data_IF_810961836833
#
_entry.id   IF_810961836833
#
_cell.length_a   1.000
_cell.length_b   1.000
_cell.length_c   1.000
_cell.angle_alpha   90.00
_cell.angle_beta   90.00
_cell.angle_gamma   90.00
#
_symmetry.space_group_name_H-M   'P 1'
#
loop_
_entity.id
_entity.type
_entity.pdbx_description
1 polymer ?
#
# COMPACT_ATOMS: atom_id res chain seq x y z
N UNK A 1 -0.50 26.55 -5.95
CA UNK A 1 0.10 25.54 -6.42
C UNK A 1 -0.05 24.09 -5.64
N UNK A 2 -0.83 23.35 -6.42
CA UNK A 2 -0.95 22.21 -5.86
C UNK A 2 -0.29 21.29 -5.62
N UNK A 3 1.04 21.35 -4.61
CA UNK A 3 1.54 20.25 -4.31
C UNK A 3 1.69 19.07 -4.85
N UNK A 4 2.20 18.66 -5.92
CA UNK A 4 1.85 17.14 -6.41
C UNK A 4 2.08 16.57 -5.49
N UNK A 5 0.79 15.82 -4.95
CA UNK A 5 0.88 14.85 -4.17
C UNK A 5 1.58 13.68 -3.93
N UNK A 6 2.60 13.56 -3.47
CA UNK A 6 3.63 12.23 -4.09
C UNK A 6 2.95 10.64 -3.08
N UNK A 7 3.11 10.23 -4.31
CA UNK A 7 2.84 8.28 -3.48
C UNK A 7 4.12 8.17 -2.20
N UNK A 8 4.12 7.64 -1.25
CA UNK A 8 5.01 7.17 -0.29
C UNK A 8 4.94 5.76 -0.33
N UNK A 9 4.28 5.19 -1.52
CA UNK A 9 4.09 3.60 -1.39
C UNK A 9 5.58 3.36 -2.25
N UNK A 10 5.89 2.05 -1.91
CA UNK A 10 7.21 1.43 -2.40
C UNK A 10 6.77 0.30 -2.80
N UNK A 11 7.47 -0.75 -3.10
CA UNK A 11 7.58 -2.48 -3.22
C UNK A 11 7.49 -2.77 -2.08
N UNK A 12 6.55 -3.91 -1.87
CA UNK A 12 6.59 -3.95 -0.79
C UNK A 12 8.13 -5.09 -0.31
N UNK A 13 8.28 -5.87 -1.70
CA UNK A 13 8.79 -6.97 -1.54
C UNK A 13 10.38 -6.27 -1.50
N UNK A 14 11.05 -5.29 -2.60
CA UNK A 14 12.60 -5.06 -2.27
C UNK A 14 12.53 -3.77 -2.41
N UNK A 15 11.61 -2.96 -1.32
CA UNK A 15 11.74 -1.62 -1.15
C UNK A 15 12.11 -0.40 -1.91
N UNK A 16 12.15 -0.45 -2.95
CA UNK A 16 12.57 -0.11 -4.35
C UNK A 16 11.18 1.17 -4.20
N UNK A 17 11.61 2.12 -5.38
CA UNK A 17 10.89 2.98 -5.81
C UNK A 17 9.70 2.66 -6.38
N UNK A 18 8.44 2.98 -6.47
CA UNK A 18 7.98 2.11 -7.80
C UNK A 18 7.64 3.48 -8.62
N UNK A 19 7.27 2.84 -10.04
CA UNK A 19 7.23 3.54 -11.62
C UNK A 19 5.78 3.61 -11.77
N UNK A 20 5.70 4.74 -12.89
CA UNK A 20 4.43 4.76 -12.97
C UNK A 20 3.06 4.92 -12.18
N UNK A 21 3.73 5.99 -11.16
CA UNK A 21 2.66 6.01 -10.14
C UNK A 21 1.69 6.88 -10.18
N UNK A 22 0.23 6.61 -9.46
CA UNK A 22 -0.96 6.60 -9.94
C UNK A 22 -1.39 7.21 -8.90
N UNK A 23 -2.04 8.82 -8.41
CA UNK A 23 -3.20 8.72 -7.20
C UNK A 23 -4.44 9.05 -7.95
N UNK A 24 -5.28 8.31 -7.48
CA UNK A 24 -6.43 8.09 -8.25
C UNK A 24 -8.02 8.48 -7.11
N UNK A 25 -8.39 9.87 -7.36
CA UNK A 25 -9.26 10.52 -6.61
C UNK A 25 -10.72 9.47 -6.56
N UNK A 26 -10.53 8.58 -5.25
CA UNK A 26 -12.03 7.94 -5.59
C UNK A 26 -13.15 8.32 -4.98
N UNK A 27 -13.21 10.02 -4.12
CA UNK A 27 -14.21 10.76 -4.03
C UNK A 27 -13.83 11.13 -2.44
N UNK A 28 -14.94 11.56 -2.03
CA UNK A 28 -14.74 11.75 -0.67
C UNK A 28 -15.84 10.89 0.20
N UNK A 29 -15.30 10.57 1.51
CA UNK A 29 -16.02 10.28 2.76
C UNK A 29 -16.50 11.08 3.41
N UNK A 30 -17.79 10.11 4.35
CA UNK A 30 -17.68 11.59 5.81
C UNK A 30 -17.10 12.50 5.89
N UNK A 31 -17.83 14.15 6.41
CA UNK A 31 -16.80 15.06 6.70
C UNK A 31 -15.78 15.25 5.68
N UNK A 32 -16.04 14.96 4.17
CA UNK A 32 -15.72 15.51 3.05
C UNK A 32 -13.94 14.70 3.13
N UNK A 33 -13.53 13.78 3.82
CA UNK A 33 -12.02 13.29 4.10
C UNK A 33 -11.62 12.84 2.52
N UNK A 34 -11.08 12.97 1.88
CA UNK A 34 -10.01 12.77 0.64
C UNK A 34 -10.27 11.31 0.92
N UNK A 35 -10.63 9.96 -0.07
CA UNK A 35 -10.60 9.20 -0.36
C UNK A 35 -9.91 8.80 -1.52
N UNK A 36 -8.42 8.21 -1.48
CA UNK A 36 -7.79 8.28 -3.02
C UNK A 36 -7.41 6.85 -2.55
N UNK A 37 -7.38 6.21 -3.90
CA UNK A 37 -6.35 4.94 -4.72
C UNK A 37 -4.71 5.15 -4.56
N UNK A 38 -3.78 4.87 -4.07
CA UNK A 38 -2.50 5.30 -4.78
C UNK A 38 -1.73 3.75 -5.37
N UNK A 39 -1.33 4.03 -6.20
CA UNK A 39 -0.46 2.52 -6.89
C UNK A 39 0.90 2.89 -7.86
N UNK A 40 1.29 1.72 -7.69
CA UNK A 40 2.44 2.13 -8.24
C UNK A 40 3.05 0.16 -9.28
N UNK A 41 4.31 0.80 -9.82
CA UNK A 41 4.75 -0.73 -10.73
C UNK A 41 6.04 -1.06 -10.36
N UNK A 42 6.17 -2.01 -10.01
CA UNK A 42 7.20 -2.40 -9.65
C UNK A 42 8.05 -2.90 -10.80
N UNK A 43 8.97 -3.56 -11.57
CA UNK A 43 9.33 -4.39 -13.21
C UNK A 43 9.42 -5.30 -12.33
N UNK A 44 9.95 -5.88 -11.13
CA UNK A 44 9.89 -7.55 -11.20
C UNK A 44 9.33 -7.94 -10.44
N UNK A 45 7.70 -7.05 -9.83
CA UNK A 45 6.80 -7.96 -8.89
C UNK A 45 5.54 -7.33 -9.89
N UNK A 46 5.51 -6.32 -10.16
CA UNK A 46 4.47 -5.95 -10.77
C UNK A 46 3.63 -4.73 -9.74
N UNK A 47 2.14 -4.79 -10.43
CA UNK A 47 2.03 -3.42 -9.28
C UNK A 47 0.93 -3.86 -8.22
N UNK A 48 1.17 -2.56 -7.35
CA UNK A 48 0.69 -2.51 -6.20
C UNK A 48 0.07 -1.05 -5.94
N UNK A 49 -1.13 -1.55 -5.01
CA UNK A 49 -1.59 -0.66 -5.17
C UNK A 49 -2.37 -0.28 -3.33
N UNK A 50 -2.54 0.36 -2.68
CA UNK A 50 -3.25 0.76 -1.31
C UNK A 50 -4.22 2.27 -1.31
N UNK A 51 -5.36 2.01 -0.52
CA UNK A 51 -6.42 2.76 -0.12
C UNK A 51 -5.80 4.03 0.43
N UNK A 52 -6.03 5.59 0.60
CA UNK A 52 -5.97 6.12 1.64
C UNK A 52 -6.90 7.08 2.14
N UNK A 53 -7.58 6.54 3.53
CA UNK A 53 -9.21 7.74 3.72
C UNK A 53 -8.75 8.52 4.85
N UNK A 54 -8.10 9.83 4.71
CA UNK A 54 -7.47 10.85 6.08
C UNK A 54 -6.80 10.10 6.96
N UNK A 55 -5.94 8.61 6.55
CA UNK A 55 -4.74 7.92 7.47
C UNK A 55 -3.90 7.32 6.72
N UNK A 56 -2.63 6.51 6.82
CA UNK A 56 -1.84 5.89 6.20
C UNK A 56 -2.77 4.87 5.90
N UNK A 57 -2.39 4.00 5.03
CA UNK A 57 -2.63 2.45 4.31
C UNK A 57 -2.54 1.75 5.76
N UNK A 58 -3.72 0.74 5.84
CA UNK A 58 -3.40 -0.56 6.49
C UNK A 58 -2.58 -1.70 5.74
N UNK A 59 -3.54 -1.61 4.56
CA UNK A 59 -2.67 -3.12 3.70
C UNK A 59 -2.51 -2.59 2.26
N UNK A 60 -0.79 -3.02 1.79
CA UNK A 60 -1.13 -2.95 0.39
C UNK A 60 -1.16 -4.01 -0.34
N UNK A 61 -1.64 -4.06 -1.41
CA UNK A 61 -2.30 -5.60 -2.01
C UNK A 61 -1.34 -5.56 -3.87
N UNK A 62 -1.20 -6.15 -3.99
CA UNK A 62 -0.49 -6.96 -5.40
C UNK A 62 -1.58 -6.65 -6.48
N UNK A 63 -1.83 -6.41 -7.74
CA UNK A 63 -2.48 -6.48 -8.33
C UNK A 63 -2.54 -6.87 -9.67
N UNK A 64 -3.19 -6.89 -10.50
CA UNK A 64 -3.11 -6.82 -11.88
C UNK A 64 -3.11 -5.48 -12.97
N UNK A 65 -3.48 -4.32 -12.11
CA UNK A 65 -3.37 -3.23 -13.10
C UNK A 65 -3.98 -2.13 -11.89
N UNK A 66 -3.51 -1.20 -11.62
CA UNK A 66 -4.42 0.18 -10.70
C UNK A 66 -6.08 0.06 -10.47
N UNK A 67 -6.53 -0.07 -9.59
CA UNK A 67 -8.37 -0.68 -9.51
C UNK A 67 -8.49 -1.95 -10.01
N UNK A 68 -7.62 -2.80 -10.76
CA UNK A 68 -7.94 -3.96 -10.84
C UNK A 68 -7.80 -5.05 -9.75
N UNK A 69 -7.63 -6.13 -10.26
CA UNK A 69 -8.36 -7.24 -9.27
C UNK A 69 -6.74 -7.73 -8.55
N UNK A 70 -7.06 -8.43 -7.02
CA UNK A 70 -6.15 -8.48 -6.32
C UNK A 70 -5.06 -9.70 -7.48
N UNK A 71 -4.29 -9.87 -6.98
CA UNK A 71 -3.04 -11.15 -7.18
C UNK A 71 -2.72 -11.82 -5.93
N UNK A 72 -2.60 -12.93 -5.98
CA UNK A 72 -2.81 -14.05 -4.84
C UNK A 72 -0.83 -13.96 -4.74
N UNK A 73 0.02 -14.43 -3.84
CA UNK A 73 1.29 -14.57 -3.99
C UNK A 73 1.20 -15.79 -2.40
N UNK A 74 2.37 -16.06 -2.16
CA UNK A 74 2.69 -17.36 -1.62
C UNK A 74 4.21 -16.51 -0.92
N UNK A 75 3.99 -16.89 0.77
CA UNK A 75 5.25 -16.96 1.56
C UNK A 75 5.64 -18.33 1.89
N UNK A 76 6.77 -18.89 1.78
CA UNK A 76 6.99 -20.57 2.13
C UNK A 76 6.10 -21.59 1.89
N UNK A 77 5.14 -20.70 0.41
CA UNK A 77 4.07 -21.72 -0.15
C UNK A 77 2.56 -21.86 0.70
N UNK A 78 2.46 -20.85 1.46
CA UNK A 78 1.46 -20.32 2.25
C UNK A 78 1.06 -19.08 1.61
N UNK A 79 -0.33 -19.14 1.11
CA UNK A 79 -0.89 -18.11 0.61
C UNK A 79 -1.31 -16.71 1.32
N UNK A 80 -0.52 -15.56 0.56
CA UNK A 80 -1.33 -14.09 1.21
C UNK A 80 -1.83 -13.56 0.17
N UNK A 81 -2.75 -12.21 0.47
CA UNK A 81 -3.50 -11.52 -0.65
C UNK A 81 -3.20 -9.79 0.08
N UNK A 82 -2.25 -9.47 0.84
CA UNK A 82 -1.94 -8.08 1.08
C UNK A 82 -0.49 -8.65 1.93
N UNK A 83 0.06 -7.20 2.18
CA UNK A 83 0.86 -6.41 2.66
C UNK A 83 0.61 -6.05 3.99
N UNK A 84 0.56 -6.49 4.87
CA UNK A 84 0.14 -5.27 6.13
C UNK A 84 1.02 -4.40 6.45
N UNK A 85 1.02 -3.22 6.76
CA UNK A 85 1.81 -1.66 7.37
C UNK A 85 2.12 -1.59 8.68
N UNK A 86 3.05 -1.05 8.67
CA UNK A 86 3.16 -0.96 10.43
C UNK A 86 2.39 0.01 10.67
N UNK A 87 1.36 1.02 10.24
CA UNK A 87 -0.11 1.54 10.79
C UNK A 87 -0.84 0.35 10.79
N UNK A 88 -1.05 -0.80 10.33
CA UNK A 88 -2.05 -1.76 10.90
C UNK A 88 -1.74 -2.55 12.24
N UNK A 89 -0.55 -2.65 12.49
CA UNK A 89 -0.20 -3.45 13.70
C UNK A 89 -0.03 -2.22 14.94
N UNK A 90 -0.75 -0.64 14.46
CA UNK A 90 -0.31 -0.05 15.87
C UNK A 90 -2.00 0.03 16.50
N UNK A 91 -1.78 -0.34 17.77
CA UNK A 91 -2.94 -1.04 18.28
C UNK A 91 -3.71 0.39 19.12
N UNK A 92 -2.75 1.72 19.08
CA UNK A 92 -3.59 2.81 19.73
C UNK A 92 -3.58 3.59 18.30
N UNK A 93 -5.03 4.08 18.21
CA UNK A 93 -5.12 5.11 17.20
C UNK A 93 -4.35 6.66 18.01
N UNK A 94 -3.72 6.90 17.02
CA UNK A 94 -3.00 8.27 16.86
C UNK A 94 -3.30 9.20 15.64
N UNK A 95 -3.13 10.38 15.62
CA UNK A 95 -3.21 11.41 14.77
C UNK A 95 -1.88 11.37 13.99
N UNK A 96 -2.19 11.50 12.59
CA UNK A 96 -0.53 11.38 12.07
C UNK A 96 -0.80 11.84 10.59
N UNK A 97 -0.14 11.98 9.63
CA UNK A 97 0.26 12.36 8.42
C UNK A 97 -0.07 11.56 7.65
N UNK A 98 -0.91 11.15 6.87
CA UNK A 98 -1.73 9.94 6.24
C UNK A 98 -0.22 9.56 5.06
N UNK A 99 0.44 10.39 4.72
CA UNK A 99 1.38 10.44 3.75
C UNK A 99 2.99 10.37 4.43
N UNK A 100 2.79 10.06 5.52
CA UNK A 100 4.15 10.37 6.49
C UNK A 100 4.99 8.40 6.04
N UNK A 101 5.90 8.41 5.09
CA UNK A 101 6.26 7.22 4.58
C UNK A 101 6.66 6.00 5.34
N UNK A 102 7.01 5.90 6.68
CA UNK A 102 7.09 5.06 7.71
C UNK A 102 5.75 4.20 8.19
N UNK A 103 4.74 4.55 8.02
CA UNK A 103 3.59 4.48 7.95
C UNK A 103 3.04 3.43 7.51
N UNK A 104 3.95 3.33 5.91
CA UNK A 104 3.18 2.42 4.67
C UNK A 104 4.50 1.38 4.42
N UNK A 105 5.55 1.48 5.55
CA UNK A 105 6.42 0.22 5.37
C UNK A 105 5.47 -1.07 5.61
N UNK A 106 6.16 -1.81 5.25
CA UNK A 106 5.35 -3.49 5.51
C UNK A 106 5.60 -3.47 6.74
N UNK A 107 4.79 -4.33 7.42
CA UNK A 107 4.81 -4.89 8.81
C UNK A 107 5.19 -6.68 8.48
N UNK A 108 6.30 -6.79 8.54
CA UNK A 108 6.79 -8.27 8.51
C UNK A 108 6.54 -8.94 9.16
N UNK A 109 6.80 -8.41 10.79
CA UNK A 109 6.13 -9.26 11.65
C UNK A 109 4.66 -10.06 11.76
N UNK A 110 3.65 -9.33 10.72
CA UNK A 110 2.75 -10.15 10.91
C UNK A 110 2.45 -10.95 9.94
N UNK A 111 3.52 -11.04 9.13
CA UNK A 111 3.21 -12.23 7.62
C UNK A 111 4.42 -13.47 8.54
N UNK A 112 4.25 -14.54 7.29
CA UNK A 112 4.50 -15.96 7.52
C UNK A 112 6.20 -15.34 7.14
N UNK A 113 7.12 -16.23 8.11
CA UNK A 113 8.98 -15.75 7.54
C UNK A 113 9.40 -16.38 6.24
N UNK A 114 9.67 -16.32 5.40
CA UNK A 114 10.22 -16.52 4.22
C UNK A 114 10.46 -16.08 2.89
N UNK A 115 10.66 -16.57 1.52
CA UNK A 115 10.95 -15.75 0.42
C UNK A 115 9.14 -15.65 -0.03
N UNK A 116 9.47 -14.38 -0.79
CA UNK A 116 8.07 -13.96 -1.87
C UNK A 116 7.81 -14.66 -2.94
N UNK A 117 6.75 -15.27 -3.34
CA UNK A 117 6.65 -15.32 -4.71
C UNK A 117 4.90 -15.44 -5.57
N UNK A 118 4.97 -14.61 -6.48
CA UNK A 118 4.11 -14.46 -6.97
C UNK A 118 3.29 -15.54 -8.16
#
# INVERSE_FOLDING_TARGET
>A
MASRRRTPLRCPVCSRGLDNTQIIPLGAVTSGLPWELHAGHCPEHGWFQCEVISRPPREIFPVSQPGGTVRTFTINGVAAYAFPTIWNSQVTPQRVDPYDDRYWEVDWSMLPEGAVSF
#
